data_IF_964185374942
#
_entry.id   IF_964185374942
#
_cell.length_a   1.000
_cell.length_b   1.000
_cell.length_c   1.000
_cell.angle_alpha   90.00
_cell.angle_beta   90.00
_cell.angle_gamma   90.00
#
_symmetry.space_group_name_H-M   'P 1'
#
loop_
_entity.id
_entity.type
_entity.pdbx_description
1 polymer ?
#
# COMPACT_ATOMS: atom_id res chain seq x y z
N UNK A 1 -22.31 -36.98 9.20
CA UNK A 1 -22.28 -35.53 9.81
C UNK A 1 -20.66 -35.29 9.65
N UNK A 2 -20.11 -34.86 8.87
CA UNK A 2 -18.83 -34.34 8.55
C UNK A 2 -19.00 -33.26 7.80
N UNK A 3 -19.05 -32.11 8.37
CA UNK A 3 -19.16 -30.65 8.06
C UNK A 3 -17.71 -30.36 7.94
N UNK A 4 -16.97 -30.40 6.24
CA UNK A 4 -15.91 -29.16 6.44
C UNK A 4 -16.50 -27.97 6.51
N UNK A 5 -15.88 -27.20 7.29
CA UNK A 5 -15.69 -25.77 7.43
C UNK A 5 -14.47 -24.95 6.07
N UNK A 6 -15.20 -24.43 5.95
CA UNK A 6 -14.35 -23.37 4.59
C UNK A 6 -13.63 -22.03 5.21
N UNK A 7 -12.96 -21.99 5.11
CA UNK A 7 -12.36 -20.16 5.20
C UNK A 7 -11.75 -19.94 6.69
N UNK A 8 -10.58 -20.41 7.45
CA UNK A 8 -10.13 -19.55 8.30
C UNK A 8 -9.09 -18.36 7.39
N UNK A 9 -9.58 -17.21 7.40
CA UNK A 9 -9.36 -16.09 6.67
C UNK A 9 -7.92 -15.35 7.62
N UNK A 10 -6.88 -16.40 7.27
CA UNK A 10 -5.31 -16.47 7.83
C UNK A 10 -5.36 -14.72 8.25
N UNK A 11 -5.10 -14.40 9.60
CA UNK A 11 -4.61 -12.78 9.40
C UNK A 11 -3.65 -12.25 8.82
N UNK A 12 -3.29 -12.38 7.57
CA UNK A 12 -2.14 -12.25 7.13
C UNK A 12 -1.43 -10.67 7.32
N UNK A 13 -0.41 -9.74 7.48
CA UNK A 13 -0.20 -8.65 7.02
C UNK A 13 -0.26 -8.08 5.64
N UNK A 14 -0.32 -7.05 5.48
CA UNK A 14 -0.30 -6.29 4.42
C UNK A 14 1.15 -6.33 3.87
N UNK A 15 1.72 -7.01 2.62
CA UNK A 15 3.41 -6.55 2.36
C UNK A 15 3.67 -5.35 2.51
N UNK A 16 3.07 -4.15 2.05
CA UNK A 16 3.74 -3.21 2.28
C UNK A 16 3.43 -2.43 3.77
N UNK A 17 2.44 -2.35 4.32
CA UNK A 17 2.38 -1.18 5.64
C UNK A 17 3.03 -2.61 6.92
N UNK A 18 2.74 -4.27 6.52
CA UNK A 18 2.91 -5.04 7.71
C UNK A 18 1.85 -4.80 8.57
N UNK A 19 0.86 -4.03 8.65
CA UNK A 19 -0.29 -4.27 9.70
C UNK A 19 -1.02 -5.44 9.03
N UNK A 20 -1.98 -6.11 9.97
CA UNK A 20 -2.83 -7.07 9.91
C UNK A 20 -4.25 -6.51 9.97
N UNK A 21 -5.09 -5.36 10.47
CA UNK A 21 -5.58 -4.88 10.52
C UNK A 21 -6.69 -4.73 9.14
N UNK A 22 -7.77 -4.99 9.01
CA UNK A 22 -8.56 -4.91 7.96
C UNK A 22 -9.85 -3.99 8.37
N UNK A 23 -9.48 -3.08 7.51
CA UNK A 23 -10.37 -1.58 7.96
C UNK A 23 -10.42 -1.11 6.26
N UNK A 24 -11.17 -1.71 5.55
CA UNK A 24 -11.62 -1.09 4.44
C UNK A 24 -11.69 0.36 4.69
N UNK A 25 -12.35 1.04 4.90
CA UNK A 25 -12.66 2.60 5.58
C UNK A 25 -11.60 3.82 5.63
N UNK A 26 -10.07 2.72 6.43
CA UNK A 26 -8.99 3.60 6.76
C UNK A 26 -7.96 2.94 5.56
N UNK A 27 -7.82 1.97 4.78
CA UNK A 27 -6.85 1.51 4.46
C UNK A 27 -6.99 0.89 2.65
N UNK A 28 -8.29 1.07 2.41
CA UNK A 28 -9.01 0.27 1.36
C UNK A 28 -9.10 -1.08 1.49
N UNK A 29 -10.18 -1.78 0.61
CA UNK A 29 -10.07 -3.46 0.74
C UNK A 29 -8.92 -4.31 1.07
N UNK A 30 -8.80 -5.18 2.28
CA UNK A 30 -7.67 -5.85 2.27
C UNK A 30 -7.82 -7.27 1.24
N UNK A 31 -7.05 -7.56 -0.01
CA UNK A 31 -7.30 -8.46 -0.68
C UNK A 31 -6.15 -9.41 -0.07
N UNK A 32 -6.12 -10.78 -0.25
CA UNK A 32 -5.15 -11.67 -0.32
C UNK A 32 -5.25 -12.80 -1.22
N UNK A 33 -4.05 -12.98 -2.38
CA UNK A 33 -4.13 -13.73 -3.33
C UNK A 33 -3.17 -15.27 -2.59
N UNK A 34 -3.97 -16.04 -2.39
CA UNK A 34 -3.28 -17.06 -2.29
C UNK A 34 -2.18 -17.95 -2.82
N UNK A 35 -2.78 -17.96 -4.10
CA UNK A 35 -1.30 -18.28 -4.92
C UNK A 35 -0.28 -17.77 -5.14
N UNK A 36 -0.34 -16.83 -4.72
CA UNK A 36 1.24 -15.82 -4.57
C UNK A 36 1.45 -15.74 -3.48
N UNK A 37 1.01 -16.05 -2.07
CA UNK A 37 1.32 -15.58 -0.63
C UNK A 37 1.30 -14.02 -0.37
N UNK A 38 0.27 -13.59 -1.23
CA UNK A 38 0.23 -11.59 -1.13
C UNK A 38 -1.09 -11.12 -0.52
N UNK A 39 -0.60 -10.42 0.86
CA UNK A 39 -1.96 -9.75 1.09
C UNK A 39 -1.72 -8.00 0.96
N UNK A 40 -2.69 -7.56 0.12
CA UNK A 40 -2.63 -6.19 0.47
C UNK A 40 -3.62 -5.45 0.67
N UNK A 41 -3.34 -4.24 1.34
CA UNK A 41 -4.50 -3.02 1.26
C UNK A 41 -4.67 -2.20 0.30
N UNK A 42 -6.04 -2.05 -0.47
CA UNK A 42 -5.67 -1.41 -1.84
C UNK A 42 -5.01 -0.20 -1.79
N UNK A 43 -5.33 0.83 -0.79
CA UNK A 43 -4.55 1.95 -1.15
C UNK A 43 -3.42 2.09 -0.27
N UNK A 44 -2.20 1.15 0.44
CA UNK A 44 -1.26 0.95 0.25
C UNK A 44 -0.68 0.56 -1.25
N UNK A 45 -1.65 -0.14 -2.30
CA UNK A 45 -0.82 -0.60 -3.31
C UNK A 45 -0.82 0.68 -4.34
N UNK A 46 -2.07 1.30 -4.10
CA UNK A 46 -2.68 2.44 -4.96
C UNK A 46 -1.53 3.30 -5.02
N UNK A 47 -1.63 3.77 -4.01
CA UNK A 47 -0.61 4.77 -3.36
C UNK A 47 1.04 4.77 -3.31
N UNK A 48 1.63 3.78 -4.03
CA UNK A 48 2.72 3.18 -3.68
C UNK A 48 3.27 3.92 -4.88
N UNK A 49 4.69 4.52 -4.92
CA UNK A 49 5.01 5.54 -6.27
C UNK A 49 6.03 5.21 -7.07
N UNK A 50 6.17 3.35 -6.70
CA UNK A 50 7.22 3.10 -8.13
C UNK A 50 6.05 1.98 -9.01
N UNK A 51 4.61 1.99 -8.79
CA UNK A 51 3.96 0.86 -9.79
C UNK A 51 2.89 1.67 -10.24
N UNK A 52 2.32 1.13 -11.45
CA UNK A 52 1.39 1.14 -12.27
C UNK A 52 0.42 -0.05 -12.66
N UNK A 53 -0.95 0.64 -12.85
CA UNK A 53 -2.17 -0.30 -13.12
C UNK A 53 -1.73 -0.73 -14.68
N UNK A 54 -1.28 -1.42 -15.46
CA UNK A 54 -0.86 -2.17 -16.82
C UNK A 54 -1.69 -3.55 -16.93
N UNK A 55 -2.12 -4.28 -15.98
CA UNK A 55 -2.92 -5.15 -16.69
C UNK A 55 -4.39 -4.80 -16.41
N UNK A 56 -4.94 -6.05 -16.96
CA UNK A 56 -6.87 -6.03 -16.47
C UNK A 56 -7.23 -5.58 -15.72
N UNK A 57 -8.49 -5.41 -15.01
CA UNK A 57 -9.21 -5.71 -13.52
C UNK A 57 -8.94 -6.73 -12.82
N UNK A 58 -9.34 -7.58 -13.56
CA UNK A 58 -9.62 -8.94 -13.32
C UNK A 58 -8.09 -9.62 -13.01
N UNK A 59 -6.83 -8.88 -13.61
CA UNK A 59 -5.32 -9.08 -13.40
C UNK A 59 -5.05 -9.18 -12.23
N UNK A 60 -4.10 -10.38 -11.35
CA UNK A 60 -3.03 -8.87 -10.10
C UNK A 60 -4.89 -8.99 -9.16
N UNK A 61 -4.24 -7.76 -8.63
CA UNK A 61 -5.37 -7.06 -7.76
C UNK A 61 -5.34 -5.75 -8.60
N UNK A 62 -6.75 -6.01 -8.77
CA UNK A 62 -6.94 -4.70 -9.69
C UNK A 62 -6.42 -4.07 -10.82
N UNK A 63 -5.82 -4.83 -11.31
CA UNK A 63 -4.96 -4.48 -12.56
C UNK A 63 -3.43 -3.77 -12.60
N UNK A 64 -3.43 -4.69 -11.06
CA UNK A 64 -1.81 -4.50 -10.68
C UNK A 64 -1.20 -5.64 -10.79
N UNK A 65 -0.43 -6.11 -11.35
CA UNK A 65 0.74 -7.59 -11.96
C UNK A 65 1.05 -8.00 -10.56
N UNK A 66 1.07 -8.90 -10.34
CA UNK A 66 1.82 -9.58 -9.16
C UNK A 66 3.32 -9.26 -9.31
N UNK A 67 3.78 -9.00 -10.22
CA UNK A 67 5.09 -8.90 -10.40
C UNK A 67 5.38 -8.02 -10.20
N UNK A 68 4.83 -6.65 -10.29
CA UNK A 68 5.29 -5.40 -10.54
C UNK A 68 5.17 -5.00 -8.74
N UNK A 69 4.16 -6.10 -8.15
CA UNK A 69 3.83 -5.79 -6.73
C UNK A 69 4.52 -6.17 -6.20
N UNK A 70 5.46 -7.25 -6.47
CA UNK A 70 6.55 -7.75 -5.59
C UNK A 70 7.99 -7.07 -6.14
N UNK A 71 8.01 -6.33 -7.68
CA UNK A 71 9.76 -5.73 -7.96
C UNK A 71 8.90 -4.40 -6.82
N UNK A 72 7.77 -3.23 -6.53
CA UNK A 72 7.49 -2.48 -6.16
C UNK A 72 7.53 -2.87 -4.21
N UNK A 73 7.43 -4.06 -4.18
CA UNK A 73 7.46 -5.00 -2.24
C UNK A 73 9.30 -4.27 -2.20
N UNK A 74 10.04 -5.21 -3.65
CA UNK A 74 11.32 -5.14 -2.79
C UNK A 74 12.09 -3.57 -3.16
N UNK A 75 11.59 -2.34 -4.07
CA UNK A 75 11.82 -1.03 -4.19
C UNK A 75 11.34 -0.37 -2.19
N UNK A 76 10.37 -0.70 -2.05
CA UNK A 76 9.73 -0.17 -0.79
C UNK A 76 10.71 -0.75 0.46
N UNK A 77 10.98 -2.12 0.51
CA UNK A 77 12.16 -2.67 1.53
C UNK A 77 13.68 -2.00 2.03
N UNK A 78 14.14 -1.21 0.89
CA UNK A 78 15.16 -0.12 0.96
C UNK A 78 14.87 1.17 1.77
N UNK A 79 13.61 1.17 1.58
CA UNK A 79 13.31 2.70 1.70
C UNK A 79 12.54 2.71 3.80
N UNK A 80 13.21 3.74 4.15
CA UNK A 80 12.98 3.35 5.52
C UNK A 80 11.82 4.47 5.80
N UNK A 81 10.49 4.44 6.65
CA UNK A 81 9.47 5.14 6.99
C UNK A 81 9.90 6.37 7.84
N UNK A 82 9.43 7.44 7.39
CA UNK A 82 10.34 8.69 8.41
C UNK A 82 9.19 8.70 9.62
N UNK A 83 8.37 8.16 9.55
CA UNK A 83 7.36 8.29 10.96
C UNK A 83 7.75 6.95 11.57
N UNK A 84 7.70 5.82 11.25
CA UNK A 84 7.76 4.56 12.51
C UNK A 84 9.34 3.82 12.66
N UNK A 85 10.20 4.34 11.45
CA UNK A 85 11.21 4.03 11.40
C UNK A 85 11.72 2.59 10.74
N UNK A 86 10.57 1.89 10.58
CA UNK A 86 10.52 0.25 9.91
C UNK A 86 10.94 0.55 7.95
N UNK A 87 11.54 -0.65 7.76
CA UNK A 87 11.12 -0.34 6.35
C UNK A 87 10.07 -0.39 5.83
N UNK A 88 10.37 -0.79 4.47
CA UNK A 88 8.64 -0.92 3.42
C UNK A 88 7.94 0.28 3.22
N UNK A 89 8.13 1.71 3.23
CA UNK A 89 7.88 2.80 3.40
C UNK A 89 7.80 3.29 1.89
N UNK A 90 6.53 2.87 0.89
CA UNK A 90 6.41 2.49 0.03
C UNK A 90 5.76 3.88 -1.15
N UNK A 91 5.75 4.66 -0.19
CA UNK A 91 4.90 6.23 -0.47
C UNK A 91 6.04 7.12 0.15
N UNK A 92 6.44 8.07 -1.53
CA UNK A 92 6.82 8.72 -1.62
C UNK A 92 6.52 10.01 -1.37
N UNK A 93 6.92 11.82 -0.75
CA UNK A 93 6.15 12.61 -0.86
C UNK A 93 6.61 13.51 -2.01
N UNK A 94 5.61 14.09 -2.99
CA UNK A 94 6.29 14.43 -4.86
C UNK A 94 6.98 15.45 -4.35
N UNK A 95 6.87 16.23 -3.40
CA UNK A 95 7.49 17.94 -3.14
C UNK A 95 9.16 17.84 -4.02
N UNK A 96 9.79 18.79 -4.63
CA UNK A 96 10.79 18.79 -5.08
C UNK A 96 11.89 18.67 -4.12
N UNK A 97 12.97 17.61 -4.22
CA UNK A 97 13.82 17.29 -3.00
C UNK A 97 13.53 16.90 -1.77
N UNK A 98 12.70 16.78 -1.74
CA UNK A 98 12.01 15.78 -0.16
C UNK A 98 12.20 14.54 -0.60
N UNK A 99 12.90 13.81 0.57
CA UNK A 99 13.31 12.49 0.82
C UNK A 99 12.41 11.95 1.52
N UNK A 100 11.34 12.25 1.70
CA UNK A 100 10.49 11.68 3.25
C UNK A 100 9.63 10.52 2.23
N UNK A 101 9.99 9.34 2.68
CA UNK A 101 9.01 8.04 2.16
C UNK A 101 8.72 7.44 3.47
N UNK A 102 6.87 7.02 3.95
CA UNK A 102 6.18 6.23 4.69
C UNK A 102 5.51 5.41 3.86
N UNK A 103 5.04 4.77 5.11
CA UNK A 103 3.93 3.82 4.69
C UNK A 103 2.54 4.47 4.49
N UNK A 104 1.63 3.72 3.91
CA UNK A 104 0.18 4.77 3.89
C UNK A 104 -0.57 5.00 5.46
N UNK A 105 -0.07 4.00 6.41
CA UNK A 105 -1.06 3.93 7.51
C UNK A 105 -0.37 5.25 8.45
N UNK A 106 0.76 5.38 8.17
CA UNK A 106 1.87 6.24 8.62
C UNK A 106 1.79 7.61 8.32
N UNK A 107 1.41 7.83 6.96
CA UNK A 107 1.35 9.16 6.45
C UNK A 107 -0.45 9.15 7.03
N UNK A 108 -1.52 8.92 7.18
CA UNK A 108 -2.58 9.20 7.85
C UNK A 108 -2.52 9.49 9.20
N UNK A 109 -1.45 9.02 9.89
CA UNK A 109 -1.23 9.54 11.50
C UNK A 109 -0.49 10.48 11.46
N UNK A 110 0.44 11.24 10.18
CA UNK A 110 1.05 12.37 10.27
C UNK A 110 0.25 13.34 9.32
N UNK A 111 -0.90 12.86 8.99
CA UNK A 111 -1.91 13.88 8.42
C UNK A 111 -1.52 14.18 7.15
N UNK A 112 -0.82 13.58 6.04
CA UNK A 112 -0.35 13.25 5.02
C UNK A 112 -1.56 13.36 3.89
N UNK A 113 -1.42 14.45 2.81
CA UNK A 113 -2.42 14.19 2.04
C UNK A 113 -2.08 13.19 0.48
N UNK A 114 -2.97 12.41 0.51
CA UNK A 114 -3.17 11.36 -0.61
C UNK A 114 -4.24 11.70 -1.33
N UNK A 115 -3.49 12.28 -3.27
CA UNK A 115 -4.62 12.70 -3.92
C UNK A 115 -5.07 11.13 -4.73
N UNK A 116 -6.33 11.13 -5.01
CA UNK A 116 -6.39 9.66 -5.39
C UNK A 116 -6.91 9.82 -7.29
N UNK A 117 -6.80 11.27 -7.49
CA UNK A 117 -7.14 11.81 -9.02
C UNK A 117 -5.64 12.18 -9.30
N UNK A 118 -5.93 11.82 -10.98
CA UNK A 118 -4.18 12.53 -11.67
C UNK A 118 -3.13 11.49 -11.43
N UNK A 119 -1.99 11.80 -11.08
CA UNK A 119 -0.87 11.67 -10.73
C UNK A 119 -1.10 10.67 -9.22
N UNK A 120 -1.79 10.81 -8.84
CA UNK A 120 -2.02 10.15 -7.31
C UNK A 120 -0.62 10.51 -6.46
N UNK A 121 -0.79 11.85 -6.68
CA UNK A 121 0.22 12.37 -5.57
C UNK A 121 0.04 12.37 -3.85
N UNK A 122 1.54 12.35 -3.10
CA UNK A 122 1.44 12.26 -2.27
C UNK A 122 2.02 13.19 -1.66
N UNK A 123 1.61 13.85 -0.56
CA UNK A 123 2.46 15.13 0.48
C UNK A 123 2.94 14.89 1.45
N UNK A 124 3.94 15.04 2.11
CA UNK A 124 4.08 14.96 3.52
C UNK A 124 3.42 16.09 4.31
N UNK A 125 3.60 16.12 5.95
CA UNK A 125 2.92 17.31 6.84
C UNK A 125 3.47 18.11 6.19
N UNK A 126 4.65 18.52 6.08
CA UNK A 126 5.74 19.44 5.71
C UNK A 126 5.49 20.65 4.23
N UNK A 127 4.49 19.76 3.39
CA UNK A 127 4.68 20.44 2.15
C UNK A 127 2.80 19.96 1.65
N UNK A 128 1.98 20.04 2.55
CA UNK A 128 0.99 19.60 2.32
C UNK A 128 0.85 21.01 1.59
N UNK A 129 -0.18 21.06 -0.06
CA UNK A 129 -0.82 22.16 -0.68
C UNK A 129 -2.02 22.70 0.27
N UNK A 130 -1.27 24.52 0.29
CA UNK A 130 -2.70 24.94 0.87
C UNK A 130 -3.62 25.51 -0.29
N UNK A 131 -4.69 25.00 0.07
CA UNK A 131 -6.00 25.41 -0.17
C UNK A 131 -6.29 27.00 -0.98
#
# INVERSE_FOLDING_TARGET
MNESKPGDSQNLACVFCRKHDDCPNKYGEKKTKEKWNLTVHYYCLLMSSGIWQRGKEEEGVYGFLIEDIRKEVNRASKLKCCVCKKNGASIGCVAPRCKRSYHFPCGLQRECIFQFTGNFASFCWDHRPVQ
#
